data_IF_304145072845
#
_entry.id   IF_304145072845
#
_cell.length_a   1.000
_cell.length_b   1.000
_cell.length_c   1.000
_cell.angle_alpha   90.00
_cell.angle_beta   90.00
_cell.angle_gamma   90.00
#
_symmetry.space_group_name_H-M   'P 1'
#
loop_
_entity.id
_entity.type
_entity.pdbx_description
1 polymer ?
#
# COMPACT_ATOMS: atom_id res chain seq x y z
N UNK A 1 50.56 14.69 66.46
CA UNK A 1 50.88 13.98 64.77
C UNK A 1 49.40 14.81 63.93
N UNK A 2 50.23 15.79 62.46
CA UNK A 2 49.66 16.24 61.22
C UNK A 2 48.42 16.95 61.62
N UNK A 3 48.73 18.47 62.14
CA UNK A 3 49.29 19.57 60.54
C UNK A 3 47.66 19.52 59.76
N UNK A 4 46.89 20.39 60.24
CA UNK A 4 46.20 20.64 59.29
C UNK A 4 46.94 22.55 58.71
N UNK A 5 46.79 22.92 57.26
CA UNK A 5 46.84 23.88 57.34
C UNK A 5 45.92 23.86 55.43
N UNK A 6 45.43 25.53 55.28
CA UNK A 6 45.39 26.21 54.44
C UNK A 6 44.32 25.40 53.05
N UNK A 7 43.13 26.52 52.39
CA UNK A 7 42.99 27.57 51.93
C UNK A 7 41.64 27.61 51.39
N UNK A 8 40.51 29.30 52.22
CA UNK A 8 40.61 30.20 50.61
C UNK A 8 40.38 29.48 49.68
N UNK A 9 39.48 29.72 48.78
CA UNK A 9 38.74 31.30 49.09
C UNK A 9 37.51 30.83 47.81
N UNK A 10 36.61 31.42 47.02
CA UNK A 10 35.94 31.88 45.75
C UNK A 10 36.10 30.99 44.94
N UNK A 11 34.25 30.27 44.48
CA UNK A 11 34.13 31.62 42.97
C UNK A 11 32.88 30.47 42.27
N UNK A 12 31.82 31.51 42.26
CA UNK A 12 30.79 31.33 40.79
C UNK A 12 30.13 29.92 40.74
N UNK A 13 29.15 30.39 41.21
CA UNK A 13 28.00 30.73 40.50
C UNK A 13 27.03 30.19 39.66
N UNK A 14 25.74 29.82 39.73
CA UNK A 14 24.73 29.65 38.83
C UNK A 14 24.94 29.23 37.07
N UNK A 15 24.73 27.87 37.56
CA UNK A 15 24.72 27.31 35.64
C UNK A 15 23.29 25.97 35.67
N UNK A 16 22.46 26.15 36.57
CA UNK A 16 21.42 24.90 36.15
C UNK A 16 20.07 25.36 35.08
N UNK A 17 20.48 25.36 34.19
CA UNK A 17 19.91 25.86 32.98
C UNK A 17 20.20 24.95 32.05
N UNK A 18 20.15 23.85 31.54
CA UNK A 18 19.95 23.30 30.52
C UNK A 18 18.91 22.75 29.97
N UNK A 19 17.67 23.67 29.21
CA UNK A 19 17.19 23.12 28.72
C UNK A 19 16.66 21.59 27.62
N UNK A 20 16.36 20.56 28.35
CA UNK A 20 15.97 19.18 27.83
C UNK A 20 14.75 19.49 27.08
N UNK A 21 14.96 20.75 26.11
CA UNK A 21 13.53 21.09 24.91
C UNK A 21 13.90 20.78 23.56
N UNK A 22 14.27 19.29 23.18
CA UNK A 22 14.45 18.49 22.09
C UNK A 22 13.32 17.60 21.90
N UNK A 23 12.09 17.97 22.58
CA UNK A 23 11.31 16.67 21.85
C UNK A 23 11.16 16.70 20.36
N UNK A 24 11.95 16.17 19.64
CA UNK A 24 11.76 15.93 18.07
C UNK A 24 10.25 15.47 17.93
N UNK A 25 9.36 16.27 17.46
CA UNK A 25 7.92 15.92 17.17
C UNK A 25 8.33 14.97 16.23
N UNK A 26 9.12 13.45 15.95
CA UNK A 26 8.74 12.27 15.03
C UNK A 26 7.47 12.42 14.50
N UNK A 27 7.21 12.89 13.35
CA UNK A 27 5.98 12.94 12.87
C UNK A 27 5.94 11.58 12.23
N UNK A 28 4.67 10.96 12.44
CA UNK A 28 4.39 9.65 11.82
C UNK A 28 4.71 9.68 10.52
N UNK A 29 5.44 9.00 10.08
CA UNK A 29 5.65 8.91 8.05
C UNK A 29 4.56 8.33 7.86
N UNK A 30 3.39 8.24 7.92
CA UNK A 30 2.26 7.29 7.46
C UNK A 30 1.99 7.30 5.99
N UNK A 31 2.99 7.00 5.30
CA UNK A 31 2.65 6.77 4.13
C UNK A 31 3.92 5.47 3.18
N UNK A 32 3.30 4.92 2.24
CA UNK A 32 4.38 4.54 1.56
C UNK A 32 5.03 5.39 0.79
N UNK A 33 6.64 5.07 1.12
CA UNK A 33 7.21 6.13 0.00
C UNK A 33 7.69 5.34 -1.34
N UNK A 34 7.37 3.93 -1.05
CA UNK A 34 8.21 2.70 -1.76
C UNK A 34 6.93 2.09 -2.61
N UNK A 35 7.14 1.30 -3.15
CA UNK A 35 6.26 0.04 -3.99
C UNK A 35 7.23 -1.27 -5.00
N UNK A 36 7.79 -2.03 -3.65
CA UNK A 36 8.66 -2.83 -4.27
C UNK A 36 8.28 -4.18 -4.80
N UNK A 37 8.43 -4.15 -6.09
CA UNK A 37 8.23 -5.10 -7.42
C UNK A 37 9.24 -6.44 -7.25
N UNK A 38 8.64 -7.09 -6.11
CA UNK A 38 9.25 -8.86 -6.05
C UNK A 38 8.99 -9.60 -6.80
N UNK A 39 9.89 -10.48 -7.32
CA UNK A 39 10.36 -11.91 -8.08
C UNK A 39 10.93 -12.42 -7.39
N UNK A 40 11.00 -13.41 -6.44
CA UNK A 40 11.93 -14.23 -5.95
C UNK A 40 13.16 -13.70 -5.68
N UNK A 41 14.57 -13.51 -6.14
CA UNK A 41 15.26 -12.49 -5.39
C UNK A 41 15.66 -11.37 -6.29
N UNK A 42 14.92 -11.16 -7.05
CA UNK A 42 14.62 -9.90 -7.79
C UNK A 42 13.63 -8.94 -7.25
N UNK A 43 14.28 -7.74 -7.13
CA UNK A 43 13.66 -6.68 -6.56
C UNK A 43 13.79 -5.41 -6.98
N UNK A 44 12.57 -4.44 -7.53
CA UNK A 44 13.34 -3.46 -7.75
C UNK A 44 12.03 -2.42 -7.09
N UNK A 45 12.14 -1.06 -6.67
CA UNK A 45 11.51 0.28 -5.52
C UNK A 45 10.84 0.91 -6.67
N UNK A 46 9.77 1.37 -6.89
CA UNK A 46 9.30 2.39 -7.54
C UNK A 46 8.64 3.47 -6.59
N UNK A 47 9.25 5.04 -6.75
CA UNK A 47 8.96 5.88 -5.51
C UNK A 47 7.21 5.69 -5.76
N UNK A 48 6.70 6.06 -4.61
CA UNK A 48 4.94 6.24 -4.94
C UNK A 48 4.91 7.43 -5.52
N UNK A 49 5.35 8.08 -5.65
CA UNK A 49 5.49 9.67 -6.35
C UNK A 49 5.52 9.58 -7.99
N UNK A 50 6.09 8.43 -8.28
CA UNK A 50 5.96 8.33 -9.80
C UNK A 50 4.52 7.62 -10.02
N UNK A 51 3.79 6.71 -9.00
CA UNK A 51 2.54 6.30 -9.47
C UNK A 51 1.68 7.60 -9.19
N UNK A 52 2.08 8.60 -8.10
CA UNK A 52 1.17 9.53 -8.14
C UNK A 52 1.23 11.21 -9.13
N UNK A 53 2.50 10.96 -9.59
CA UNK A 53 2.70 11.59 -11.03
C UNK A 53 1.97 11.31 -12.66
N UNK A 54 1.90 9.86 -12.49
CA UNK A 54 1.30 9.19 -13.80
C UNK A 54 -0.17 9.11 -13.44
N UNK A 55 -0.94 9.42 -12.12
CA UNK A 55 -2.50 9.35 -12.16
C UNK A 55 -2.79 11.06 -11.89
N UNK A 56 -1.80 11.64 -11.89
CA UNK A 56 -2.28 13.43 -12.27
C UNK A 56 -1.98 13.73 -13.75
N UNK A 57 -0.96 13.86 -13.68
CA UNK A 57 -0.68 14.02 -15.45
C UNK A 57 -1.06 13.00 -16.42
N UNK A 58 -0.79 11.73 -16.20
CA UNK A 58 -1.42 10.67 -17.29
C UNK A 58 0.44 10.04 -18.65
N UNK A 59 1.40 10.69 -17.22
CA UNK A 59 2.62 10.83 -18.06
C UNK A 59 3.59 9.73 -16.96
N UNK A 60 4.04 8.85 -17.71
CA UNK A 60 4.90 7.37 -17.65
C UNK A 60 6.30 8.26 -16.75
N UNK A 61 7.21 8.09 -15.68
CA UNK A 61 8.64 8.83 -15.76
C UNK A 61 8.93 7.95 -14.19
N UNK A 62 10.43 7.93 -14.42
CA UNK A 62 11.38 6.92 -14.13
C UNK A 62 11.52 6.07 -14.66
N UNK A 63 11.27 4.94 -13.32
CA UNK A 63 11.14 3.80 -13.28
C UNK A 63 9.92 2.86 -13.74
N UNK A 64 9.02 4.24 -13.41
CA UNK A 64 7.93 3.34 -13.66
C UNK A 64 7.36 3.59 -15.39
N UNK A 65 7.77 4.57 -15.80
CA UNK A 65 7.40 5.33 -17.01
C UNK A 65 8.13 4.06 -18.04
N UNK A 66 9.65 3.28 -17.66
CA UNK A 66 10.29 2.70 -18.90
C UNK A 66 9.38 1.35 -18.36
N UNK A 67 8.84 0.92 -17.25
CA UNK A 67 8.12 -0.22 -17.60
C UNK A 67 7.01 -0.42 -18.05
N UNK A 68 6.42 0.57 -18.05
CA UNK A 68 5.00 1.08 -18.78
C UNK A 68 5.33 1.00 -20.59
N UNK A 69 6.17 1.25 -20.92
CA UNK A 69 6.74 1.41 -22.42
C UNK A 69 7.70 -0.17 -22.95
N UNK A 70 7.88 -0.64 -21.79
CA UNK A 70 8.66 -1.77 -22.11
C UNK A 70 7.48 -3.03 -22.37
N UNK A 71 6.79 -2.69 -21.19
CA UNK A 71 5.27 -3.64 -20.92
C UNK A 71 4.07 -3.44 -22.35
N UNK A 72 4.23 -2.71 -23.00
CA UNK A 72 3.10 -1.64 -24.00
C UNK A 72 2.20 -1.32 -23.54
N UNK A 73 2.20 -1.18 -22.27
CA UNK A 73 1.17 -0.47 -21.38
C UNK A 73 0.70 1.01 -22.10
N UNK A 74 -0.66 1.47 -21.77
CA UNK A 74 -1.03 2.73 -22.37
C UNK A 74 -1.16 3.60 -21.11
N UNK A 75 -0.05 4.40 -20.92
CA UNK A 75 -0.12 5.31 -19.39
C UNK A 75 -1.57 6.05 -19.25
N UNK A 76 -2.05 6.83 -20.39
CA UNK A 76 -3.75 6.89 -20.07
C UNK A 76 -4.56 6.03 -19.34
N UNK A 77 -4.72 4.46 -19.86
CA UNK A 77 -5.58 4.01 -19.37
C UNK A 77 -5.17 3.66 -17.91
N UNK A 78 -3.75 3.26 -17.41
CA UNK A 78 -3.05 2.74 -16.59
C UNK A 78 -3.26 4.10 -15.37
N UNK A 79 -3.54 5.28 -15.73
CA UNK A 79 -3.55 6.61 -15.12
C UNK A 79 -5.28 6.47 -14.48
N UNK A 80 -6.33 6.19 -15.77
CA UNK A 80 -7.31 6.00 -15.33
C UNK A 80 -7.64 5.05 -14.49
N UNK A 81 -6.94 4.14 -14.17
CA UNK A 81 -7.35 2.12 -13.08
C UNK A 81 -6.63 3.00 -11.62
N UNK A 82 -5.38 3.79 -11.60
CA UNK A 82 -4.68 4.31 -10.93
C UNK A 82 -6.05 5.51 -9.66
N UNK A 83 -6.43 6.29 -10.52
CA UNK A 83 -7.69 7.20 -10.10
C UNK A 83 -9.19 6.25 -9.85
N UNK A 84 -9.40 5.39 -10.44
CA UNK A 84 -10.29 4.75 -10.17
C UNK A 84 -11.01 4.91 -8.46
N UNK A 85 -12.00 5.51 -8.46
CA UNK A 85 -12.54 5.72 -6.79
C UNK A 85 -13.33 4.94 -6.39
N UNK A 86 -13.00 3.97 -5.65
CA UNK A 86 -14.16 2.60 -4.95
C UNK A 86 -15.17 3.41 -4.03
N UNK A 87 -16.03 3.69 -4.57
CA UNK A 87 -17.27 4.38 -3.70
C UNK A 87 -17.87 3.29 -2.35
N UNK A 88 -17.13 3.39 -1.49
CA UNK A 88 -17.36 2.43 -0.31
C UNK A 88 -17.78 2.81 1.31
N UNK A 89 -18.95 2.59 1.50
CA UNK A 89 -19.17 3.92 2.98
C UNK A 89 -18.22 3.23 3.95
N UNK A 90 -17.67 3.81 4.70
CA UNK A 90 -16.54 3.52 5.49
C UNK A 90 -16.98 2.85 6.51
N UNK A 91 -18.01 2.74 7.09
CA UNK A 91 -18.48 2.42 8.02
C UNK A 91 -19.37 0.65 7.69
N UNK A 92 -19.42 0.24 6.65
CA UNK A 92 -19.96 -0.89 6.22
C UNK A 92 -18.28 -1.39 6.03
N UNK A 93 -17.61 -0.92 4.75
CA UNK A 93 -16.05 -1.30 4.98
C UNK A 93 -15.40 -1.69 6.19
N UNK A 94 -15.61 -0.88 7.27
CA UNK A 94 -14.94 -1.22 8.42
C UNK A 94 -15.34 -2.14 8.97
N UNK A 95 -16.80 -2.51 9.34
CA UNK A 95 -17.04 -3.45 9.36
C UNK A 95 -17.12 -4.95 8.95
N UNK A 96 -16.98 -4.57 7.21
CA UNK A 96 -16.65 -5.96 6.06
C UNK A 96 -15.37 -6.29 6.52
N UNK A 97 -14.65 -5.36 6.52
CA UNK A 97 -12.68 -6.20 6.22
C UNK A 97 -12.63 -6.61 7.93
N UNK A 98 -13.14 -6.90 8.84
CA UNK A 98 -12.97 -6.84 10.30
C UNK A 98 -13.87 -8.35 10.77
N UNK A 99 -15.02 -8.70 9.34
CA UNK A 99 -15.25 -9.97 9.67
C UNK A 99 -14.74 -11.21 9.61
N UNK A 100 -14.94 -12.36 9.67
CA UNK A 100 -14.47 -13.35 9.10
C UNK A 100 -14.26 -13.52 7.73
N UNK A 101 -14.83 -13.41 6.88
CA UNK A 101 -15.03 -13.13 5.50
C UNK A 101 -13.70 -12.04 4.87
N UNK A 102 -14.23 -11.18 5.47
CA UNK A 102 -13.55 -9.87 5.35
C UNK A 102 -11.86 -10.26 5.50
N UNK A 103 -11.39 -10.64 6.65
CA UNK A 103 -9.74 -11.25 6.85
C UNK A 103 -9.64 -12.57 5.90
N UNK A 104 -10.58 -13.62 5.58
CA UNK A 104 -10.04 -14.38 4.46
C UNK A 104 -9.57 -13.76 3.39
N UNK A 105 -10.27 -12.33 2.73
CA UNK A 105 -9.98 -11.51 1.83
C UNK A 105 -8.73 -11.22 1.77
N UNK A 106 -8.61 -10.50 3.12
CA UNK A 106 -7.22 -9.39 3.26
C UNK A 106 -6.01 -10.70 3.25
N UNK A 107 -6.16 -11.70 3.80
CA UNK A 107 -5.24 -12.84 4.21
C UNK A 107 -4.65 -13.26 2.48
N UNK A 108 -5.65 -13.28 1.57
CA UNK A 108 -5.25 -13.53 0.20
C UNK A 108 -4.65 -12.26 -0.53
N UNK A 109 -4.85 -11.19 0.16
CA UNK A 109 -4.11 -10.29 -0.34
C UNK A 109 -2.91 -9.77 0.37
N UNK A 110 -2.73 -10.46 1.24
CA UNK A 110 -1.54 -10.25 1.93
C UNK A 110 -0.49 -11.20 1.12
N UNK A 111 -0.85 -12.42 0.56
CA UNK A 111 0.00 -13.24 -0.37
C UNK A 111 0.59 -11.74 -1.63
N UNK A 112 -0.24 -11.19 -2.14
CA UNK A 112 0.28 -10.00 -3.50
C UNK A 112 0.46 -9.19 -2.64
N UNK A 113 0.39 -8.73 -1.48
CA UNK A 113 0.85 -7.43 -1.05
C UNK A 113 1.22 -7.09 0.48
N UNK A 114 2.63 -6.97 0.94
CA UNK A 114 2.77 -6.93 2.04
C UNK A 114 3.98 -6.12 2.34
N UNK A 115 4.30 -5.58 3.79
CA UNK A 115 5.33 -4.79 4.28
C UNK A 115 6.84 -5.12 3.93
N UNK A 116 7.53 -4.72 3.30
CA UNK A 116 8.70 -5.38 2.65
C UNK A 116 9.77 -6.36 3.71
N UNK A 117 9.59 -5.88 4.83
CA UNK A 117 10.33 -6.63 6.01
C UNK A 117 9.97 -7.52 6.79
N UNK A 118 8.46 -7.47 6.89
CA UNK A 118 7.57 -8.37 7.31
C UNK A 118 6.41 -8.69 7.23
N UNK A 119 6.42 -9.78 6.03
CA UNK A 119 5.69 -10.25 4.95
C UNK A 119 4.79 -11.01 6.04
N UNK A 120 4.32 -11.81 7.29
CA UNK A 120 3.72 -12.28 7.64
C UNK A 120 2.44 -11.69 7.81
N UNK A 121 1.64 -12.91 7.46
CA UNK A 121 -0.26 -12.18 7.85
C UNK A 121 -0.40 -11.59 8.73
N UNK A 122 0.06 -11.90 10.26
CA UNK A 122 0.17 -11.04 11.31
C UNK A 122 0.28 -9.78 11.25
N UNK A 123 1.37 -9.52 10.45
CA UNK A 123 1.92 -8.10 9.93
C UNK A 123 0.86 -7.18 8.94
N UNK A 124 1.34 -8.17 8.09
CA UNK A 124 0.60 -7.56 6.31
C UNK A 124 -1.44 -7.14 6.48
N UNK A 125 -1.94 -8.32 7.41
CA UNK A 125 -3.23 -8.23 7.79
C UNK A 125 -3.58 -6.45 7.91
N UNK A 126 -2.95 -6.37 9.21
CA UNK A 126 -3.36 -5.16 10.00
C UNK A 126 -2.92 -3.99 9.05
N UNK A 127 -1.58 -4.13 8.46
CA UNK A 127 -1.49 -2.83 7.42
C UNK A 127 -2.23 -2.51 6.38
N UNK A 128 -2.47 -3.68 5.33
CA UNK A 128 -3.53 -3.38 4.55
C UNK A 128 -4.83 -2.94 4.85
N UNK A 129 -5.20 -3.45 6.38
CA UNK A 129 -6.45 -2.64 6.81
C UNK A 129 -6.53 -1.56 7.10
N UNK A 130 -5.32 -0.99 7.52
CA UNK A 130 -5.16 0.45 7.62
C UNK A 130 -4.73 1.08 6.60
N UNK A 131 -4.23 1.25 5.45
CA UNK A 131 -4.39 1.52 3.89
C UNK A 131 -5.34 1.34 3.86
N UNK A 132 -6.43 0.70 3.75
CA UNK A 132 -8.00 0.76 3.22
C UNK A 132 -8.64 1.78 3.81
N UNK A 133 -8.78 1.82 5.27
CA UNK A 133 -9.82 2.67 5.70
C UNK A 133 -9.05 3.94 5.81
N UNK A 134 -7.19 4.27 6.15
CA UNK A 134 -6.91 5.65 6.23
C UNK A 134 -7.26 6.29 4.83
N UNK A 135 -7.46 5.56 3.40
CA UNK A 135 -7.55 5.97 1.96
C UNK A 135 -8.66 6.12 1.98
N UNK A 136 -9.88 5.54 2.74
CA UNK A 136 -11.10 6.03 2.45
C UNK A 136 -11.39 7.32 2.95
N UNK A 137 -10.39 7.56 3.76
CA UNK A 137 -10.85 8.91 4.65
C UNK A 137 -9.83 9.92 4.04
N UNK A 138 -9.03 9.60 2.93
CA UNK A 138 -8.57 10.70 2.07
C UNK A 138 -9.61 11.75 1.20
N UNK A 139 -9.21 12.59 0.96
CA UNK A 139 -10.25 13.29 0.03
C UNK A 139 -10.51 12.88 -1.12
N UNK A 140 -10.26 12.21 -1.56
CA UNK A 140 -10.40 11.48 -3.01
C UNK A 140 -10.97 10.40 -2.94
N UNK A 141 -11.49 9.93 -1.52
CA UNK A 141 -11.70 8.67 -1.25
C UNK A 141 -10.88 7.14 -1.69
N UNK A 142 -11.35 5.62 -1.89
CA UNK A 142 -10.08 5.05 -1.70
C UNK A 142 -9.89 5.25 -3.57
N UNK A 143 -9.00 4.91 -3.90
CA UNK A 143 -8.13 4.82 -5.01
C UNK A 143 -6.63 4.23 -4.92
N UNK A 144 -6.24 3.49 -5.77
CA UNK A 144 -4.59 2.82 -5.85
C UNK A 144 -4.01 4.32 -5.07
N UNK A 145 -3.82 5.41 -5.91
CA UNK A 145 -2.53 6.25 -5.16
C UNK A 145 -3.33 6.68 -3.94
N UNK A 146 -4.29 6.55 -3.59
CA UNK A 146 -4.98 6.89 -1.98
C UNK A 146 -4.33 5.99 -1.15
N UNK A 147 -4.78 4.60 -1.62
CA UNK A 147 -4.25 3.53 -0.82
C UNK A 147 -2.39 3.56 -0.51
N UNK A 148 -2.03 3.50 -1.25
CA UNK A 148 -0.35 4.07 -1.29
C UNK A 148 -0.12 4.58 -0.46
N UNK A 149 -0.42 5.82 -0.58
CA UNK A 149 0.12 7.11 0.68
C UNK A 149 -0.75 6.79 1.83
N UNK A 150 -1.27 5.90 1.83
CA UNK A 150 -2.01 5.95 2.99
C UNK A 150 -1.41 4.72 3.80
N UNK A 151 -1.03 3.65 3.22
CA UNK A 151 -0.26 2.43 3.53
C UNK A 151 0.85 3.05 4.78
N UNK A 152 0.72 2.11 5.99
CA UNK A 152 1.32 2.59 6.87
C UNK A 152 3.03 2.28 6.86
N UNK A 153 3.49 1.12 6.19
CA UNK A 153 4.89 1.08 6.19
C UNK A 153 5.55 2.14 4.95
N UNK A 154 6.55 1.74 5.22
CA UNK A 154 7.11 3.45 3.93
C UNK A 154 7.28 2.12 2.99
N UNK A 155 7.76 0.94 2.91
CA UNK A 155 7.92 0.07 1.62
C UNK A 155 6.77 -0.82 1.51
N UNK A 156 5.79 -0.55 0.30
CA UNK A 156 4.96 -2.13 0.31
C UNK A 156 5.20 -2.88 -0.80
N UNK A 157 5.85 -3.84 -0.36
CA UNK A 157 6.10 -4.83 -1.70
C UNK A 157 4.67 -5.60 -2.30
N UNK A 158 5.11 -5.49 -3.55
CA UNK A 158 4.05 -6.45 -4.74
C UNK A 158 4.96 -7.87 -4.81
N UNK A 159 3.92 -8.75 -4.82
CA UNK A 159 4.60 -9.76 -5.06
C UNK A 159 4.06 -10.53 -6.82
N UNK A 160 4.73 -10.17 -7.72
CA UNK A 160 4.78 -10.32 -9.18
C UNK A 160 3.82 -11.62 -9.65
N UNK A 161 4.61 -12.78 -9.29
CA UNK A 161 4.02 -13.76 -8.80
C UNK A 161 2.55 -14.26 -8.63
N UNK A 162 2.11 -13.52 -7.59
CA UNK A 162 1.42 -13.81 -7.12
C UNK A 162 0.24 -13.00 -7.19
N UNK A 163 0.64 -11.72 -7.85
CA UNK A 163 -0.18 -10.65 -8.48
C UNK A 163 -0.88 -11.02 -9.85
N UNK A 164 -0.15 -12.04 -11.06
CA UNK A 164 -0.38 -13.03 -11.94
C UNK A 164 -1.02 -13.64 -12.29
N UNK A 165 -0.68 -14.53 -11.26
CA UNK A 165 -1.46 -15.26 -10.99
C UNK A 165 -2.83 -14.93 -10.49
N UNK A 166 -3.29 -14.43 -10.06
CA UNK A 166 -4.65 -13.78 -9.60
C UNK A 166 -5.12 -13.18 -10.99
N UNK A 167 -4.54 -12.48 -11.66
CA UNK A 167 -5.00 -11.13 -13.15
C UNK A 167 -5.24 -12.99 -13.97
N UNK A 168 -4.80 -13.88 -14.39
CA UNK A 168 -4.69 -14.98 -15.19
C UNK A 168 -5.94 -15.62 -14.15
N UNK A 169 -6.45 -15.43 -13.51
CA UNK A 169 -7.83 -16.35 -12.96
C UNK A 169 -9.17 -15.55 -13.22
N UNK A 170 -8.40 -14.09 -13.18
CA UNK A 170 -10.03 -13.43 -13.40
C UNK A 170 -10.49 -13.31 -15.12
N UNK A 171 -8.90 -13.37 -15.86
CA UNK A 171 -9.54 -14.00 -17.45
C UNK A 171 -9.96 -14.66 -17.68
N UNK A 172 -9.16 -16.07 -16.53
CA UNK A 172 -10.36 -16.96 -17.07
C UNK A 172 -11.89 -17.27 -16.53
N UNK A 173 -11.78 -16.36 -15.50
CA UNK A 173 -13.08 -16.25 -15.37
C UNK A 173 -13.82 -15.28 -16.09
N UNK A 174 -13.98 -14.53 -17.04
CA UNK A 174 -14.17 -13.77 -17.84
C UNK A 174 -14.73 -14.55 -19.33
N UNK A 175 -13.60 -15.33 -19.91
CA UNK A 175 -13.57 -15.78 -20.60
C UNK A 175 -14.73 -16.87 -21.01
N UNK A 176 -14.81 -17.31 -19.35
CA UNK A 176 -15.82 -18.43 -19.19
C UNK A 176 -17.22 -17.53 -19.34
N UNK A 177 -17.53 -16.71 -18.83
CA UNK A 177 -18.74 -15.60 -18.51
C UNK A 177 -19.15 -15.18 -20.17
N UNK A 178 -18.27 -14.76 -20.94
CA UNK A 178 -18.32 -14.74 -22.72
C UNK A 178 -18.50 -16.23 -22.93
N UNK A 179 -17.97 -16.88 -23.10
CA UNK A 179 -18.27 -18.32 -23.51
C UNK A 179 -19.56 -18.38 -23.71
N UNK A 180 -20.40 -18.23 -22.39
CA UNK A 180 -21.49 -18.68 -21.74
C UNK A 180 -22.80 -17.57 -22.56
N UNK A 181 -22.08 -16.32 -22.57
CA UNK A 181 -23.14 -15.22 -23.14
C UNK A 181 -22.91 -15.67 -24.70
N UNK A 182 -22.25 -15.96 -25.45
CA UNK A 182 -22.04 -16.03 -26.93
C UNK A 182 -22.59 -16.54 -27.51
N UNK A 183 -22.93 -17.89 -26.41
CA UNK A 183 -22.83 -19.79 -26.86
C UNK A 183 -25.13 -19.65 -27.13
N UNK A 184 -25.33 -19.72 -28.41
CA UNK A 184 -26.83 -19.80 -28.57
C UNK A 184 -27.70 -20.90 -27.29
N UNK A 185 -27.91 -20.28 -26.47
CA UNK A 185 -29.13 -21.55 -25.40
C UNK A 185 -29.97 -21.86 -25.95
N UNK A 186 -29.86 -22.05 -27.48
CA UNK A 186 -31.52 -22.38 -28.20
C UNK A 186 -31.18 -24.00 -28.26
N UNK A 187 -30.33 -24.44 -28.05
CA UNK A 187 -30.46 -25.67 -27.60
C UNK A 187 -31.25 -26.76 -26.55
N UNK A 188 -31.81 -25.53 -25.93
CA UNK A 188 -32.35 -25.80 -24.38
C UNK A 188 -34.02 -25.86 -24.44
N UNK A 189 -34.65 -25.65 -25.79
CA UNK A 189 -35.37 -25.19 -25.84
C UNK A 189 -36.25 -26.12 -26.67
N UNK A 190 -35.47 -27.22 -27.42
CA UNK A 190 -36.10 -28.49 -28.05
C UNK A 190 -36.60 -29.08 -27.65
N UNK A 191 -36.40 -29.80 -25.89
CA UNK A 191 -36.88 -30.43 -25.20
C UNK A 191 -38.11 -30.90 -24.92
N UNK A 192 -39.11 -30.87 -25.85
CA UNK A 192 -40.41 -31.29 -25.20
C UNK A 192 -40.53 -32.62 -25.90
N UNK A 193 -40.72 -34.04 -24.90
CA UNK A 193 -41.24 -35.04 -25.44
C UNK A 193 -42.96 -35.05 -26.19
#
# INVERSE_FOLDING_TARGET
MLRRPFTRSSLVALAAGLGIGWSSIMQPLHAATDVALVSGAFRRSIPVKEFEHLAETGEGIGLLGNLLELSGQNPQEVSQMLNQKLELPLVLTSRLINTRIGEAILRRTARIIYPIHSPEPEVSVPAIRAGVINGLQSEDGLTAVSFLKSYPNAVLAVNLPALFGVIEKAESIAGLVQFFSDSPLDGLKEAQP
#
